data_IF_249958033283
#
_entry.id   IF_249958033283
#
_cell.length_a   1.000
_cell.length_b   1.000
_cell.length_c   1.000
_cell.angle_alpha   90.00
_cell.angle_beta   90.00
_cell.angle_gamma   90.00
#
_symmetry.space_group_name_H-M   'P 1'
#
loop_
_entity.id
_entity.type
_entity.pdbx_description
1 polymer ?
#
# COMPACT_ATOMS: atom_id res chain seq x y z
N UNK A 1 38.71 7.51 2.54
CA UNK A 1 38.23 8.46 3.49
C UNK A 1 36.92 7.95 3.19
N UNK A 2 36.45 7.32 4.27
CA UNK A 2 34.87 7.23 4.91
C UNK A 2 33.52 7.90 4.84
N UNK A 3 34.74 9.51 5.27
CA UNK A 3 33.76 10.23 5.60
C UNK A 3 34.27 12.00 5.13
N UNK A 4 33.64 13.10 4.68
CA UNK A 4 33.82 13.98 3.78
C UNK A 4 33.50 15.13 5.22
N UNK A 5 34.57 15.49 5.60
CA UNK A 5 33.29 16.97 6.79
C UNK A 5 34.36 18.20 6.68
N UNK A 6 33.61 18.80 6.66
CA UNK A 6 33.74 20.45 6.37
C UNK A 6 33.31 21.33 6.61
N UNK A 7 33.77 22.61 7.74
CA UNK A 7 33.03 23.79 8.45
C UNK A 7 31.93 23.94 7.85
N UNK A 8 30.86 24.54 7.91
CA UNK A 8 30.11 25.23 7.31
C UNK A 8 30.25 26.72 6.67
N UNK A 9 31.33 27.12 7.77
CA UNK A 9 31.92 28.90 7.57
C UNK A 9 32.30 28.55 6.17
N UNK A 10 33.46 27.79 5.82
CA UNK A 10 33.88 27.71 4.50
C UNK A 10 33.02 27.52 3.30
N UNK A 11 31.99 26.57 3.17
CA UNK A 11 31.11 26.80 2.21
C UNK A 11 30.36 27.66 2.35
N UNK A 12 29.96 28.58 3.15
CA UNK A 12 29.56 29.72 3.20
C UNK A 12 30.00 30.74 2.85
N UNK A 13 31.21 30.63 2.73
CA UNK A 13 32.15 31.62 2.20
C UNK A 13 32.58 31.75 0.73
N UNK A 14 32.85 30.24 0.28
CA UNK A 14 32.43 29.41 -0.63
C UNK A 14 31.05 30.43 -1.69
N UNK A 15 29.97 30.14 -0.97
CA UNK A 15 28.85 30.92 -1.69
C UNK A 15 28.54 32.03 -2.22
N UNK A 16 28.98 32.53 -0.95
CA UNK A 16 28.93 34.28 -0.94
C UNK A 16 29.91 34.95 -2.20
N UNK A 17 30.83 34.14 -2.79
CA UNK A 17 32.24 34.58 -3.25
C UNK A 17 31.80 33.97 -4.90
N UNK A 18 31.37 32.92 -4.86
CA UNK A 18 30.92 31.77 -6.34
C UNK A 18 29.60 31.75 -6.97
N UNK A 19 28.88 31.43 -5.50
CA UNK A 19 26.80 31.39 -5.88
C UNK A 19 26.76 29.96 -5.39
N UNK A 20 25.83 29.33 -5.85
CA UNK A 20 25.65 28.06 -5.24
C UNK A 20 25.07 27.43 -6.52
N UNK A 21 25.60 27.38 -7.43
CA UNK A 21 25.71 26.51 -8.97
C UNK A 21 26.38 25.04 -8.21
N UNK A 22 25.73 24.14 -8.96
CA UNK A 22 26.16 22.45 -8.73
C UNK A 22 27.73 22.73 -9.47
N UNK A 23 28.22 23.24 -10.57
CA UNK A 23 29.51 23.04 -11.20
C UNK A 23 30.15 23.70 -10.50
N UNK A 24 30.15 24.93 -10.21
CA UNK A 24 31.04 25.46 -9.33
C UNK A 24 31.27 24.86 -7.97
N UNK A 25 30.66 24.17 -7.28
CA UNK A 25 30.47 23.47 -6.07
C UNK A 25 31.49 21.88 -6.21
N UNK A 26 31.55 21.67 -7.14
CA UNK A 26 31.88 20.68 -7.67
C UNK A 26 33.38 21.02 -7.92
N UNK A 27 33.71 21.85 -8.52
CA UNK A 27 35.15 22.38 -9.28
C UNK A 27 35.42 22.66 -8.13
N UNK A 28 35.07 23.35 -7.23
CA UNK A 28 35.77 23.88 -5.42
C UNK A 28 36.18 22.56 -5.03
N UNK A 29 35.29 21.45 -4.95
CA UNK A 29 35.59 20.33 -3.90
C UNK A 29 36.59 19.26 -4.72
N UNK A 30 37.04 18.98 -6.35
CA UNK A 30 37.54 18.44 -6.87
C UNK A 30 38.62 19.22 -6.91
N UNK A 31 39.04 20.32 -6.62
CA UNK A 31 40.10 21.22 -6.66
C UNK A 31 40.62 21.39 -5.66
N UNK A 32 40.47 21.75 -4.49
CA UNK A 32 40.69 21.69 -2.95
C UNK A 32 40.70 20.70 -1.86
N UNK A 33 39.93 19.60 -2.48
CA UNK A 33 39.56 18.31 -1.86
C UNK A 33 40.39 16.90 -2.56
N UNK A 34 40.82 17.25 -3.83
CA UNK A 34 40.95 15.97 -4.03
C UNK A 34 40.03 14.80 -4.93
N UNK A 35 39.18 15.36 -4.23
CA UNK A 35 37.83 13.88 -4.59
C UNK A 35 37.80 13.53 -6.00
N UNK A 36 37.36 12.19 -6.14
CA UNK A 36 37.25 11.61 -7.33
C UNK A 36 35.59 12.40 -8.13
N UNK A 37 35.52 12.23 -9.36
CA UNK A 37 34.35 12.92 -9.27
C UNK A 37 32.82 12.75 -9.06
N UNK A 38 32.66 11.41 -9.13
CA UNK A 38 31.88 10.42 -8.47
C UNK A 38 31.16 11.26 -6.90
N UNK A 39 32.53 10.69 -5.76
CA UNK A 39 32.24 11.24 -4.97
C UNK A 39 31.86 12.80 -4.72
N UNK A 40 32.11 14.13 -5.84
CA UNK A 40 32.03 15.12 -5.43
C UNK A 40 30.24 14.99 -5.90
N UNK A 41 30.11 14.76 -6.92
CA UNK A 41 28.56 14.41 -7.28
C UNK A 41 27.78 14.18 -6.53
N UNK A 42 27.81 13.13 -5.75
CA UNK A 42 27.13 12.81 -4.46
C UNK A 42 27.14 13.54 -3.39
N UNK A 43 28.14 14.60 -2.97
CA UNK A 43 28.44 15.40 -2.04
C UNK A 43 27.49 17.13 -2.38
N UNK A 44 27.74 17.29 -3.56
CA UNK A 44 26.94 18.41 -4.17
C UNK A 44 25.41 18.43 -3.82
N UNK A 45 25.17 16.88 -4.44
CA UNK A 45 23.69 16.95 -4.16
C UNK A 45 23.17 16.74 -2.82
N UNK A 46 23.92 16.47 -1.85
CA UNK A 46 23.47 16.47 -0.99
C UNK A 46 23.87 18.15 -0.04
N UNK A 47 24.79 18.64 -0.35
CA UNK A 47 24.74 20.64 -0.03
C UNK A 47 23.56 20.79 -0.32
N UNK A 48 22.56 20.98 -2.36
CA UNK A 48 22.31 21.24 -2.50
C UNK A 48 20.70 21.15 -1.47
N UNK A 49 20.41 19.72 -1.19
CA UNK A 49 19.47 19.75 -0.50
C UNK A 49 19.15 19.84 0.78
N UNK A 50 20.47 20.25 1.68
CA UNK A 50 20.46 20.44 2.82
C UNK A 50 20.86 22.18 3.48
N UNK A 51 22.35 22.25 2.62
CA UNK A 51 22.87 23.44 3.05
C UNK A 51 22.62 24.69 2.63
N UNK A 52 22.01 24.37 1.02
CA UNK A 52 21.77 25.92 0.37
C UNK A 52 20.28 26.08 0.46
N UNK A 53 19.48 25.69 0.98
CA UNK A 53 17.94 26.40 1.08
C UNK A 53 18.08 26.90 2.30
N UNK A 54 19.05 26.26 3.63
CA UNK A 54 19.31 26.89 4.79
C UNK A 54 20.16 28.03 4.72
N UNK A 55 20.77 28.15 3.96
CA UNK A 55 21.92 29.27 3.49
C UNK A 55 21.26 30.30 3.38
N UNK A 56 20.68 29.90 1.90
CA UNK A 56 19.49 31.29 1.56
C UNK A 56 18.31 31.63 2.38
N UNK A 57 17.95 31.38 3.13
CA UNK A 57 16.95 31.98 4.11
C UNK A 57 17.87 32.78 5.13
N UNK A 58 18.70 31.94 5.18
CA UNK A 58 19.81 32.93 6.64
C UNK A 58 20.51 34.30 5.65
N UNK A 59 20.93 33.86 4.56
CA UNK A 59 21.68 34.64 4.00
C UNK A 59 20.29 35.77 3.03
N UNK A 60 19.24 35.77 2.51
CA UNK A 60 17.72 36.73 2.62
C UNK A 60 17.87 37.36 3.96
N UNK A 61 17.72 36.58 4.98
CA UNK A 61 17.30 37.04 6.43
C UNK A 61 18.51 38.69 6.87
N UNK A 62 19.46 38.24 6.52
CA UNK A 62 20.67 39.07 6.52
C UNK A 62 20.69 40.10 5.76
N UNK A 63 19.50 40.62 4.60
CA UNK A 63 20.09 41.60 3.24
C UNK A 63 20.77 41.20 2.61
N UNK A 64 21.76 40.19 2.61
CA UNK A 64 22.88 39.31 2.07
C UNK A 64 23.98 40.56 1.76
N UNK A 65 24.20 41.01 3.00
CA UNK A 65 25.60 41.57 3.53
C UNK A 65 26.15 40.58 4.59
N UNK A 66 27.24 40.25 4.13
CA UNK A 66 28.98 39.52 4.42
C UNK A 66 28.94 39.46 6.62
N UNK A 67 28.96 40.97 6.52
CA UNK A 67 28.92 40.73 7.89
C UNK A 67 27.82 40.62 8.63
N UNK A 68 26.80 41.28 8.51
CA UNK A 68 25.65 40.61 9.59
C UNK A 68 25.22 39.13 9.42
N UNK A 69 25.57 38.68 8.07
CA UNK A 69 25.59 36.88 8.19
C UNK A 69 26.67 36.53 8.98
N UNK A 70 28.08 36.31 9.02
CA UNK A 70 28.67 35.94 10.13
C UNK A 70 28.24 36.61 11.37
N UNK A 71 27.78 37.73 11.80
CA UNK A 71 27.66 38.48 13.10
C UNK A 71 26.58 37.41 13.74
N UNK A 72 25.38 37.08 13.05
CA UNK A 72 23.78 36.76 13.48
C UNK A 72 23.79 35.21 13.44
N UNK A 73 24.67 34.58 12.73
CA UNK A 73 24.79 33.51 12.14
C UNK A 73 25.57 32.32 12.96
N UNK A 74 26.57 33.12 13.97
CA UNK A 74 27.94 32.28 14.38
C UNK A 74 27.61 30.81 14.76
N UNK A 75 26.63 30.63 15.54
CA UNK A 75 25.94 29.47 16.24
C UNK A 75 26.00 28.31 15.13
N UNK A 76 25.43 28.75 14.12
CA UNK A 76 25.04 27.80 13.15
C UNK A 76 26.34 27.37 12.10
N UNK A 77 27.18 28.65 12.08
CA UNK A 77 27.95 28.26 11.09
C UNK A 77 29.39 27.77 11.78
N UNK A 78 29.46 28.14 13.04
CA UNK A 78 30.66 27.00 13.90
C UNK A 78 30.03 25.83 13.79
N UNK A 79 28.75 24.91 13.64
CA UNK A 79 29.02 23.67 12.95
C UNK A 79 29.74 23.20 11.99
N UNK A 80 29.57 21.93 11.68
CA UNK A 80 30.19 21.07 10.89
C UNK A 80 29.43 20.80 9.71
N UNK A 81 29.67 20.26 8.05
CA UNK A 81 28.63 19.73 7.01
C UNK A 81 29.49 17.79 7.09
N UNK A 82 28.83 17.15 7.58
CA UNK A 82 29.12 15.89 7.07
C UNK A 82 28.78 14.93 6.18
N UNK A 83 29.70 14.11 5.63
CA UNK A 83 29.12 13.93 4.53
C UNK A 83 29.57 12.23 4.79
N UNK A 84 28.68 10.73 5.13
CA UNK A 84 29.35 9.68 5.09
C UNK A 84 29.04 9.14 3.95
N UNK A 85 30.00 8.36 3.14
CA UNK A 85 30.14 7.89 2.05
C UNK A 85 29.69 6.04 2.53
N UNK A 86 28.98 6.32 3.15
CA UNK A 86 28.11 4.17 3.54
C UNK A 86 28.15 3.37 1.95
N UNK A 87 29.36 2.62 2.15
CA UNK A 87 29.66 1.47 0.95
C UNK A 87 28.13 0.84 1.30
N UNK A 88 26.83 1.17 0.62
CA UNK A 88 25.77 0.87 0.30
C UNK A 88 25.78 -0.96 0.25
N UNK A 89 25.23 -1.52 1.58
CA UNK A 89 24.93 -3.02 1.40
C UNK A 89 24.69 -3.19 -0.28
N UNK A 90 24.52 -3.73 -1.04
CA UNK A 90 23.73 -3.85 -2.35
C UNK A 90 22.13 -4.69 -2.10
N UNK A 91 21.18 -4.63 -1.07
CA UNK A 91 20.32 -4.88 -0.90
C UNK A 91 19.84 -3.84 0.22
N UNK A 92 19.82 -2.73 -0.23
CA UNK A 92 18.61 -1.82 0.56
C UNK A 92 17.62 -1.76 -0.12
N UNK A 93 16.41 -2.75 -0.21
CA UNK A 93 15.06 -2.36 -0.11
C UNK A 93 14.87 -1.17 -0.01
N UNK A 94 14.25 -0.12 -0.91
CA UNK A 94 14.09 1.28 -0.22
C UNK A 94 12.89 0.93 0.94
N UNK A 95 13.31 1.77 2.09
CA UNK A 95 12.63 1.98 3.10
C UNK A 95 11.39 3.02 2.85
N UNK A 96 11.05 3.29 2.18
CA UNK A 96 9.47 3.65 2.21
C UNK A 96 8.65 2.96 2.16
N UNK A 97 8.74 1.59 2.43
CA UNK A 97 7.65 1.14 3.38
C UNK A 97 6.80 1.13 4.36
N UNK A 98 7.12 2.93 4.75
CA UNK A 98 6.35 3.61 5.79
C UNK A 98 5.62 4.58 5.09
N UNK A 99 4.35 4.35 4.77
CA UNK A 99 2.98 4.34 3.88
C UNK A 99 2.85 6.06 3.96
N UNK A 100 3.69 6.89 3.48
CA UNK A 100 3.14 8.49 3.55
C UNK A 100 1.90 8.97 2.56
N UNK A 101 1.06 9.15 3.32
CA UNK A 101 -0.31 9.46 2.74
C UNK A 101 -1.03 9.46 3.77
N UNK A 102 -2.45 9.45 3.38
CA UNK A 102 -3.69 9.13 4.12
C UNK A 102 -3.90 8.03 3.96
N UNK A 103 -3.99 7.57 5.18
CA UNK A 103 -4.42 5.67 5.93
C UNK A 103 -5.19 4.94 4.80
N UNK A 104 -4.74 3.99 4.24
CA UNK A 104 -5.73 3.25 2.89
C UNK A 104 -6.92 3.14 3.98
N UNK A 105 -8.02 3.27 3.18
CA UNK A 105 -9.52 2.53 3.89
C UNK A 105 -9.21 0.74 3.44
N UNK A 106 -10.05 0.29 4.97
CA UNK A 106 -10.33 -0.98 4.41
C UNK A 106 -11.25 -1.36 3.38
N UNK A 107 -11.45 -2.50 2.52
CA UNK A 107 -11.91 -2.66 1.51
C UNK A 107 -12.82 -2.70 1.49
N UNK A 108 -13.85 -3.18 2.51
CA UNK A 108 -15.56 -2.50 2.92
C UNK A 108 -15.99 -1.56 2.61
N UNK A 109 -14.67 -0.68 3.19
CA UNK A 109 -15.06 0.93 3.37
C UNK A 109 -15.16 1.81 2.19
N UNK A 110 -14.80 1.26 0.98
CA UNK A 110 -14.18 1.66 -0.44
C UNK A 110 -15.64 1.72 -0.94
N UNK A 111 -16.07 2.81 -1.78
CA UNK A 111 -16.89 3.29 -2.71
C UNK A 111 -16.68 2.17 -3.90
N UNK A 112 -18.33 1.56 -4.01
CA UNK A 112 -18.57 0.73 -5.81
C UNK A 112 -17.55 0.51 -6.92
N UNK A 113 -17.06 2.09 -6.88
CA UNK A 113 -16.32 2.43 -8.39
C UNK A 113 -14.99 1.92 -7.92
N UNK A 114 -15.00 2.07 -6.72
CA UNK A 114 -13.41 1.89 -6.00
C UNK A 114 -13.27 0.51 -5.86
N UNK A 115 -13.93 -0.57 -5.17
CA UNK A 115 -13.98 -1.52 -5.54
C UNK A 115 -13.95 -2.28 -6.81
N UNK A 116 -14.58 -1.79 -7.59
CA UNK A 116 -14.61 -2.41 -9.48
C UNK A 116 -13.16 -1.70 -9.66
N UNK A 117 -12.63 -0.62 -9.60
CA UNK A 117 -11.06 -0.99 -10.35
C UNK A 117 -10.02 -1.64 -9.60
N UNK A 118 -10.15 -1.80 -8.25
CA UNK A 118 -9.53 -2.66 -7.63
C UNK A 118 -9.23 -4.59 -8.31
N UNK A 119 -10.79 -4.19 -8.56
CA UNK A 119 -11.22 -5.80 -8.45
C UNK A 119 -10.50 -6.25 -10.44
N UNK A 120 -10.75 -5.30 -10.82
CA UNK A 120 -10.37 -4.88 -12.43
C UNK A 120 -9.24 -5.64 -12.26
N UNK A 121 -8.12 -4.71 -11.79
CA UNK A 121 -6.85 -5.04 -11.67
C UNK A 121 -6.42 -6.35 -11.35
N UNK A 122 -7.34 -7.20 -9.82
CA UNK A 122 -7.04 -8.27 -9.79
C UNK A 122 -7.29 -9.22 -11.05
N UNK A 123 -8.69 -8.93 -11.74
CA UNK A 123 -8.93 -9.90 -12.56
C UNK A 123 -8.23 -9.72 -14.09
N UNK A 124 -7.73 -8.80 -14.42
CA UNK A 124 -6.64 -8.42 -15.15
C UNK A 124 -5.32 -8.98 -14.90
N UNK A 125 -4.68 -9.19 -13.74
CA UNK A 125 -3.61 -9.99 -13.49
C UNK A 125 -3.84 -11.40 -13.48
N UNK A 126 -4.66 -12.09 -12.82
CA UNK A 126 -4.81 -13.79 -12.15
C UNK A 126 -5.91 -14.06 -13.20
N UNK A 127 -6.58 -13.25 -13.76
CA UNK A 127 -7.89 -13.92 -14.26
C UNK A 127 -8.84 -14.72 -13.93
N UNK A 128 -10.27 -14.76 -13.77
CA UNK A 128 -11.49 -15.20 -13.32
C UNK A 128 -11.68 -16.27 -13.14
N UNK A 129 -10.87 -17.47 -13.77
CA UNK A 129 -10.65 -18.67 -13.58
C UNK A 129 -9.92 -18.86 -12.12
N UNK A 130 -8.81 -18.15 -11.62
CA UNK A 130 -7.76 -18.23 -10.51
C UNK A 130 -8.89 -17.64 -9.14
N UNK A 131 -9.38 -16.53 -9.36
CA UNK A 131 -10.03 -16.13 -8.44
C UNK A 131 -11.05 -16.30 -7.78
N UNK A 132 -12.06 -17.10 -8.31
CA UNK A 132 -13.03 -17.75 -8.47
C UNK A 132 -12.48 -19.56 -7.64
N UNK A 133 -11.42 -20.29 -7.89
CA UNK A 133 -10.90 -21.33 -7.76
C UNK A 133 -10.09 -20.80 -6.17
N UNK A 134 -9.76 -19.49 -5.74
CA UNK A 134 -9.11 -18.92 -5.05
C UNK A 134 -10.18 -18.79 -3.46
N UNK A 135 -11.36 -18.04 -4.20
CA UNK A 135 -12.57 -18.12 -3.53
C UNK A 135 -13.02 -19.20 -3.08
N UNK A 136 -13.68 -20.47 -3.91
CA UNK A 136 -14.22 -21.48 -3.52
C UNK A 136 -12.87 -22.57 -2.50
N UNK A 137 -11.94 -22.59 -2.68
CA UNK A 137 -11.05 -22.86 -1.76
C UNK A 137 -10.73 -22.04 -0.34
N UNK A 138 -10.63 -21.13 -0.42
CA UNK A 138 -10.83 -19.99 0.71
C UNK A 138 -12.42 -20.47 1.42
N UNK A 139 -13.42 -20.86 1.00
CA UNK A 139 -15.11 -20.86 1.49
C UNK A 139 -14.92 -22.27 2.49
N UNK A 140 -14.34 -23.35 1.76
CA UNK A 140 -13.39 -24.44 2.01
C UNK A 140 -12.85 -24.49 3.30
N UNK A 141 -11.85 -23.79 3.12
CA UNK A 141 -10.72 -23.78 4.62
C UNK A 141 -11.25 -23.06 5.51
N UNK A 142 -12.18 -22.34 5.21
CA UNK A 142 -13.37 -21.79 6.36
C UNK A 142 -14.62 -22.88 6.65
N UNK A 143 -14.81 -23.62 6.43
CA UNK A 143 -15.68 -24.68 6.67
C UNK A 143 -17.28 -24.49 6.05
N UNK A 144 -17.61 -23.67 5.16
CA UNK A 144 -18.30 -23.29 4.26
C UNK A 144 -18.32 -23.91 3.37
N UNK A 145 -18.61 -25.50 3.38
CA UNK A 145 -18.39 -26.23 2.27
C UNK A 145 -20.22 -26.09 1.27
N UNK A 146 -20.58 -26.26 1.97
CA UNK A 146 -22.53 -25.93 1.53
C UNK A 146 -22.20 -24.67 0.90
N UNK A 147 -21.79 -23.38 0.60
CA UNK A 147 -21.58 -22.70 -0.15
C UNK A 147 -20.43 -22.47 -1.17
N UNK A 148 -19.35 -23.34 -1.10
CA UNK A 148 -18.00 -23.72 -2.13
C UNK A 148 -19.18 -24.33 -2.70
N UNK A 149 -19.95 -25.41 -3.01
CA UNK A 149 -20.61 -26.04 -3.78
C UNK A 149 -21.86 -25.53 -4.66
N UNK A 150 -22.52 -24.21 -3.44
CA UNK A 150 -23.34 -23.72 -4.54
C UNK A 150 -22.53 -22.45 -5.71
N UNK A 151 -21.69 -22.17 -5.15
CA UNK A 151 -20.74 -21.42 -5.76
C UNK A 151 -20.75 -21.68 -6.76
N UNK A 152 -19.56 -23.09 -6.76
CA UNK A 152 -19.46 -23.57 -8.04
C UNK A 152 -20.54 -24.43 -8.74
N UNK A 153 -21.54 -24.43 -8.15
CA UNK A 153 -22.84 -25.02 -9.16
C UNK A 153 -23.41 -23.83 -10.00
N UNK A 154 -23.38 -22.68 -9.31
CA UNK A 154 -23.97 -21.51 -9.92
C UNK A 154 -22.54 -20.94 -11.40
N UNK A 155 -21.79 -21.55 -11.11
CA UNK A 155 -20.91 -20.77 -11.86
C UNK A 155 -20.97 -22.36 -13.21
N UNK A 156 -21.14 -23.14 -13.27
CA UNK A 156 -21.15 -24.23 -14.05
C UNK A 156 -22.40 -24.13 -14.92
N UNK A 157 -23.83 -23.60 -14.07
CA UNK A 157 -25.18 -23.20 -14.60
C UNK A 157 -25.01 -22.62 -15.90
N UNK A 158 -25.86 -23.08 -17.05
CA UNK A 158 -25.76 -22.89 -18.40
C UNK A 158 -26.35 -21.19 -17.77
N UNK A 159 -26.65 -20.46 -18.93
CA UNK A 159 -26.82 -18.95 -19.72
C UNK A 159 -28.38 -19.25 -19.20
N UNK A 160 -28.94 -20.19 -19.67
CA UNK A 160 -30.40 -20.02 -19.63
C UNK A 160 -31.08 -20.35 -18.16
N UNK A 161 -30.54 -21.61 -17.89
CA UNK A 161 -30.83 -22.28 -15.86
C UNK A 161 -30.77 -20.57 -15.18
N UNK A 162 -29.42 -19.81 -15.28
CA UNK A 162 -29.07 -18.84 -14.59
C UNK A 162 -30.31 -17.71 -14.91
N UNK A 163 -30.63 -17.36 -15.97
CA UNK A 163 -32.05 -16.56 -16.26
C UNK A 163 -33.15 -16.93 -15.54
N UNK A 164 -33.49 -18.54 -15.55
CA UNK A 164 -34.92 -18.93 -14.57
C UNK A 164 -34.29 -18.70 -13.31
N UNK A 165 -33.38 -19.05 -13.32
CA UNK A 165 -33.21 -18.76 -11.58
C UNK A 165 -32.79 -17.14 -11.19
N UNK A 166 -32.69 -16.79 -11.82
CA UNK A 166 -32.92 -14.82 -11.98
C UNK A 166 -34.19 -14.49 -11.49
N UNK A 167 -35.14 -14.64 -12.49
CA UNK A 167 -36.32 -14.35 -12.78
C UNK A 167 -36.94 -14.99 -11.28
N UNK A 168 -36.87 -16.24 -11.34
CA UNK A 168 -37.74 -16.91 -9.99
C UNK A 168 -37.56 -16.15 -8.66
N UNK A 169 -35.96 -15.90 -8.77
CA UNK A 169 -35.71 -15.03 -7.24
C UNK A 169 -36.25 -13.50 -7.13
N UNK A 170 -36.54 -12.74 -8.73
CA UNK A 170 -37.19 -11.47 -8.70
C UNK A 170 -38.31 -11.88 -8.79
N UNK A 171 -39.35 -12.60 -9.01
CA UNK A 171 -40.45 -13.02 -9.17
C UNK A 171 -41.46 -12.87 -7.67
N UNK A 172 -40.32 -13.92 -7.15
CA UNK A 172 -40.32 -13.91 -5.10
C UNK A 172 -40.01 -13.55 -4.25
N UNK A 173 -39.43 -12.15 -4.84
CA UNK A 173 -38.86 -11.19 -3.46
C UNK A 173 -40.28 -10.10 -4.00
N UNK A 174 -40.68 -10.19 -5.05
CA UNK A 174 -42.49 -9.14 -5.15
C UNK A 174 -42.96 -10.08 -4.26
N UNK A 175 -43.29 -11.12 -3.80
CA UNK A 175 -44.44 -11.78 -3.26
C UNK A 175 -44.10 -11.60 -1.62
N UNK A 176 -43.15 -11.23 -1.12
CA UNK A 176 -43.12 -11.08 0.23
C UNK A 176 -42.81 -12.07 1.27
N UNK A 177 -42.27 -13.27 0.44
CA UNK A 177 -42.23 -14.56 1.66
C UNK A 177 -40.57 -14.40 1.68
N UNK A 178 -40.48 -14.06 2.95
CA UNK A 178 -39.12 -13.57 3.44
C UNK A 178 -38.55 -15.44 3.91
N UNK A 179 -38.37 -15.48 2.95
CA UNK A 179 -37.66 -16.72 3.42
C UNK A 179 -36.22 -17.03 3.94
N UNK A 180 -35.69 -17.56 4.70
CA UNK A 180 -34.72 -17.99 5.84
C UNK A 180 -33.81 -18.46 4.67
N UNK A 181 -32.90 -18.26 4.77
CA UNK A 181 -31.42 -19.06 3.68
C UNK A 181 -31.82 -20.21 3.42
N UNK A 182 -32.32 -21.26 4.20
CA UNK A 182 -32.66 -22.87 4.20
C UNK A 182 -33.65 -22.93 3.06
N UNK A 183 -34.69 -22.56 3.06
CA UNK A 183 -35.54 -22.34 1.80
C UNK A 183 -35.29 -22.22 1.07
N UNK A 184 -34.82 -21.09 0.71
CA UNK A 184 -33.98 -20.89 -0.84
C UNK A 184 -33.42 -21.82 -0.93
N UNK A 185 -32.59 -22.96 -0.88
CA UNK A 185 -32.06 -24.30 -1.07
C UNK A 185 -33.17 -25.45 -1.10
N UNK A 186 -34.46 -25.47 -0.63
CA UNK A 186 -35.21 -26.92 -0.53
C UNK A 186 -35.71 -26.65 -2.03
N UNK A 187 -35.97 -26.25 -2.92
CA UNK A 187 -36.36 -26.58 -4.38
C UNK A 187 -34.77 -27.79 -4.66
N UNK A 188 -33.76 -27.29 -4.47
CA UNK A 188 -32.50 -28.10 -4.63
C UNK A 188 -32.22 -29.43 -4.17
N UNK A 189 -32.37 -29.69 -2.55
CA UNK A 189 -32.58 -30.86 -1.63
C UNK A 189 -33.81 -31.62 -2.19
N UNK A 190 -34.99 -31.27 -2.79
CA UNK A 190 -36.03 -32.03 -2.65
C UNK A 190 -35.61 -32.70 -4.26
N UNK A 191 -34.95 -32.21 -4.63
CA UNK A 191 -34.47 -33.26 -6.54
C UNK A 191 -33.29 -34.14 -6.16
N UNK A 192 -32.73 -34.46 -5.26
CA UNK A 192 -31.54 -34.76 -4.36
C UNK A 192 -32.07 -35.85 -3.48
N UNK A 193 -32.69 -36.98 -3.82
CA UNK A 193 -32.85 -38.66 -2.93
C UNK A 193 -32.59 -37.89 -1.72
N UNK A 194 -33.99 -38.11 -0.81
CA UNK A 194 -34.51 -38.31 0.25
C UNK A 194 -33.20 -38.67 1.29
N UNK A 195 -32.80 -37.95 2.33
CA UNK A 195 -32.00 -38.82 3.52
C UNK A 195 -32.94 -39.57 4.37
N UNK A 196 -32.48 -40.63 4.60
CA UNK A 196 -32.87 -41.36 5.30
C UNK A 196 -33.88 -41.17 6.51
N UNK A 197 -34.64 -41.31 6.68
CA UNK A 197 -35.88 -41.47 7.91
C UNK A 197 -34.63 -41.05 9.49
N UNK A 198 -34.04 -41.68 9.67
CA UNK A 198 -33.16 -41.92 10.59
C UNK A 198 -32.52 -40.93 10.82
N UNK A 199 -31.74 -40.28 10.24
CA UNK A 199 -30.96 -39.19 10.39
C UNK A 199 -31.87 -37.56 10.94
N UNK A 200 -32.67 -37.62 9.94
CA UNK A 200 -33.60 -36.38 10.27
C UNK A 200 -33.93 -36.58 11.94
N UNK A 201 -34.62 -37.85 12.45
CA UNK A 201 -34.54 -38.21 13.86
C UNK A 201 -33.80 -38.02 14.63
N UNK A 202 -32.25 -37.90 14.46
CA UNK A 202 -31.34 -38.00 15.41
C UNK A 202 -30.49 -36.60 14.99
N UNK A 203 -30.96 -35.52 14.39
CA UNK A 203 -30.83 -34.30 14.56
C UNK A 203 -31.94 -33.00 15.02
N UNK A 204 -33.31 -34.04 14.94
CA UNK A 204 -34.35 -33.58 15.86
C UNK A 204 -34.33 -33.79 17.05
N UNK A 205 -33.97 -34.77 17.52
CA UNK A 205 -33.33 -35.20 19.13
C UNK A 205 -32.26 -34.59 19.96
N UNK A 206 -31.16 -34.53 18.71
CA UNK A 206 -29.55 -33.29 19.46
C UNK A 206 -30.57 -31.72 19.22
N UNK A 207 -31.04 -31.36 18.31
CA UNK A 207 -31.49 -29.84 18.90
C UNK A 207 -32.78 -29.77 19.75
N UNK A 208 -33.01 -31.10 20.20
CA UNK A 208 -34.36 -30.81 21.33
C UNK A 208 -33.70 -30.84 23.02
N UNK A 209 -32.15 -31.69 22.58
CA UNK A 209 -31.46 -31.58 24.10
C UNK A 209 -30.71 -30.12 23.86
N UNK A 210 -30.50 -29.66 23.17
CA UNK A 210 -29.72 -28.13 23.07
C UNK A 210 -30.37 -27.11 23.38
N UNK A 211 -32.15 -26.93 22.93
CA UNK A 211 -32.75 -26.03 23.96
C UNK A 211 -33.71 -26.46 24.81
N UNK A 212 -32.78 -27.33 25.73
CA UNK A 212 -33.62 -27.90 27.14
C UNK A 212 -32.79 -27.24 28.64
N UNK A 213 -31.69 -26.23 28.05
CA UNK A 213 -31.40 -25.50 29.25
C UNK A 213 -32.04 -24.11 28.85
#
# INVERSE_FOLDING_TARGET
MTEFVVPRRVLCEFFIGHGTKSEDIQKYLEQHHHLSSEKSELIVKRIQKTLITAFNDRWTKCNRTKERFFSNNISWLDGEFKVQFEEAPMDITPTTSEVRGRPPKSYEDLSEKSKKRKNMELVQEYGLEYIHNAYVQGLRAAGEIEEATVVSMIRNCERNEKRIMKEKLLHESRNGTNFRVDEALNPYISSIRKPSVTISKKLLEEAKNLLAI
#
